data_IF_663871112890
#
_entry.id   IF_663871112890
#
_cell.length_a   1.000
_cell.length_b   1.000
_cell.length_c   1.000
_cell.angle_alpha   90.00
_cell.angle_beta   90.00
_cell.angle_gamma   90.00
#
_symmetry.space_group_name_H-M   'P 1'
#
loop_
_entity.id
_entity.type
_entity.pdbx_description
1 polymer ?
#
# COMPACT_ATOMS: atom_id res chain seq x y z
N UNK A 1 -45.99 -15.17 -20.87
CA UNK A 1 -44.70 -14.85 -21.22
C UNK A 1 -44.58 -13.40 -20.28
N UNK A 2 -45.27 -12.60 -19.79
CA UNK A 2 -45.01 -11.36 -18.64
C UNK A 2 -44.41 -11.89 -17.67
N UNK A 3 -45.09 -12.84 -16.60
CA UNK A 3 -44.49 -13.59 -15.15
C UNK A 3 -42.66 -13.95 -15.79
N UNK A 4 -42.39 -14.55 -16.65
CA UNK A 4 -41.30 -15.19 -17.08
C UNK A 4 -40.04 -13.92 -17.20
N UNK A 5 -40.24 -13.12 -18.45
CA UNK A 5 -39.64 -11.66 -18.15
C UNK A 5 -39.60 -10.38 -17.25
N UNK A 6 -40.56 -10.76 -16.25
CA UNK A 6 -40.19 -10.13 -14.63
C UNK A 6 -38.99 -10.43 -13.67
N UNK A 7 -39.19 -12.14 -13.88
CA UNK A 7 -38.57 -12.72 -13.07
C UNK A 7 -36.89 -12.87 -13.78
N UNK A 8 -36.91 -13.01 -14.86
CA UNK A 8 -35.50 -12.53 -15.52
C UNK A 8 -34.86 -11.21 -15.16
N UNK A 9 -35.38 -10.30 -14.60
CA UNK A 9 -35.74 -9.01 -14.23
C UNK A 9 -35.02 -8.84 -13.18
N UNK A 10 -35.50 -9.40 -12.16
CA UNK A 10 -35.12 -9.51 -10.61
C UNK A 10 -33.89 -10.30 -10.64
N UNK A 11 -33.56 -11.44 -11.15
CA UNK A 11 -32.59 -11.98 -11.34
C UNK A 11 -31.37 -11.33 -11.66
N UNK A 12 -31.32 -10.55 -12.80
CA UNK A 12 -30.63 -9.86 -13.35
C UNK A 12 -29.92 -8.71 -12.50
N UNK A 13 -31.01 -7.96 -11.66
CA UNK A 13 -31.20 -6.91 -11.29
C UNK A 13 -30.39 -7.00 -9.35
N UNK A 14 -30.38 -8.68 -8.63
CA UNK A 14 -30.12 -9.09 -7.76
C UNK A 14 -28.31 -9.47 -8.37
N UNK A 15 -28.47 -10.08 -9.22
CA UNK A 15 -26.64 -10.62 -9.65
C UNK A 15 -25.76 -9.55 -9.72
N UNK A 16 -26.49 -8.36 -10.68
CA UNK A 16 -26.03 -7.03 -10.63
C UNK A 16 -25.51 -6.22 -9.50
N UNK A 17 -26.50 -6.32 -8.18
CA UNK A 17 -26.26 -5.61 -6.65
C UNK A 17 -25.02 -6.90 -5.72
N UNK A 18 -25.51 -7.94 -6.44
CA UNK A 18 -23.95 -8.82 -5.43
C UNK A 18 -22.90 -9.04 -6.75
N UNK A 19 -22.68 -8.25 -7.38
CA UNK A 19 -21.27 -8.13 -8.32
C UNK A 19 -21.11 -6.78 -7.83
N UNK A 20 -21.89 -5.65 -8.07
CA UNK A 20 -21.27 -4.01 -7.79
C UNK A 20 -20.79 -4.47 -6.10
N UNK A 21 -21.33 -5.06 -4.89
CA UNK A 21 -21.04 -5.34 -3.96
C UNK A 21 -19.81 -5.93 -3.43
N UNK A 22 -19.07 -6.81 -4.61
CA UNK A 22 -18.14 -7.57 -4.38
C UNK A 22 -17.10 -7.34 -3.61
N UNK A 23 -16.59 -7.06 -1.69
CA UNK A 23 -15.67 -6.50 -1.78
C UNK A 23 -14.38 -6.47 -2.64
N UNK A 24 -13.57 -5.11 -2.46
CA UNK A 24 -12.18 -5.17 -3.25
C UNK A 24 -11.32 -5.79 -2.26
N UNK A 25 -10.00 -6.57 -2.62
CA UNK A 25 -9.05 -6.91 -1.43
C UNK A 25 -8.00 -7.08 -2.29
N UNK A 26 -7.27 -7.17 -1.27
CA UNK A 26 -5.55 -6.92 -1.52
C UNK A 26 -5.20 -8.23 -0.18
N UNK A 27 -3.49 -8.15 -1.10
CA UNK A 27 -3.13 -9.28 -0.37
C UNK A 27 -1.92 -8.75 -0.21
N UNK A 28 -1.29 -8.87 1.89
CA UNK A 28 -0.14 -8.42 1.91
C UNK A 28 0.56 -9.50 2.48
N UNK A 29 2.37 -10.36 2.18
CA UNK A 29 3.32 -10.64 2.68
C UNK A 29 3.57 -10.01 4.07
N UNK A 30 3.35 -10.92 5.30
CA UNK A 30 4.14 -10.12 6.53
C UNK A 30 5.18 -11.14 6.95
N UNK A 31 6.07 -10.58 7.81
CA UNK A 31 7.02 -11.72 8.92
C UNK A 31 6.31 -11.53 10.32
N UNK A 32 5.66 -10.42 10.29
CA UNK A 32 4.91 -10.23 11.87
C UNK A 32 3.68 -11.08 11.93
N UNK A 33 3.46 -11.86 13.25
CA UNK A 33 2.00 -12.33 13.65
C UNK A 33 0.86 -12.07 13.72
N UNK A 34 -0.08 -12.57 13.79
CA UNK A 34 -1.82 -11.93 13.72
C UNK A 34 -1.57 -11.01 15.22
N UNK A 35 -0.82 -11.73 16.33
CA UNK A 35 -0.96 -11.28 17.44
C UNK A 35 -0.09 -10.55 17.70
N UNK A 36 1.12 -10.11 16.87
CA UNK A 36 1.94 -8.83 17.17
C UNK A 36 0.81 -7.69 16.49
N UNK A 37 0.31 -8.23 15.57
CA UNK A 37 -0.18 -6.81 14.68
C UNK A 37 -1.57 -5.89 15.18
N UNK A 38 -2.37 -7.35 15.70
CA UNK A 38 -3.53 -7.02 16.70
C UNK A 38 -3.28 -6.07 17.88
N UNK A 39 -1.96 -6.58 18.51
CA UNK A 39 -1.45 -5.22 19.70
C UNK A 39 -1.12 -4.43 19.20
N UNK A 40 -0.68 -4.16 17.83
CA UNK A 40 -0.34 -2.86 17.64
C UNK A 40 -1.48 -2.25 17.05
N UNK A 41 -2.74 -2.83 16.20
CA UNK A 41 -4.10 -2.52 16.20
C UNK A 41 -3.84 -1.52 14.42
N UNK A 42 -2.56 -1.68 14.06
CA UNK A 42 -2.62 -1.04 12.87
C UNK A 42 -1.27 -1.80 12.30
N UNK A 43 -1.34 -1.63 10.56
CA UNK A 43 -0.34 -1.46 9.57
C UNK A 43 0.55 -0.23 9.14
N UNK A 44 0.81 0.03 10.38
CA UNK A 44 1.68 1.64 9.98
C UNK A 44 2.96 1.66 8.76
N UNK A 45 3.14 2.51 8.05
CA UNK A 45 4.06 2.52 7.39
C UNK A 45 5.38 2.48 7.70
N UNK A 46 6.70 2.57 7.44
CA UNK A 46 8.32 2.96 8.51
C UNK A 46 8.35 4.21 8.26
N UNK A 47 8.13 4.54 9.64
CA UNK A 47 8.43 6.18 10.56
C UNK A 47 7.51 6.99 10.59
N UNK A 48 6.13 5.84 10.29
CA UNK A 48 4.80 6.04 11.57
C UNK A 48 4.65 5.46 12.45
N UNK A 49 4.25 6.25 13.29
CA UNK A 49 3.54 5.30 15.02
C UNK A 49 2.22 5.12 15.16
N UNK A 50 1.42 5.88 14.00
CA UNK A 50 -0.02 5.52 14.44
C UNK A 50 -0.84 5.76 13.03
N UNK A 51 -2.29 5.04 12.88
CA UNK A 51 -2.83 4.91 11.79
C UNK A 51 -3.23 6.16 11.03
N UNK A 52 -3.05 6.21 9.65
CA UNK A 52 -3.32 7.44 8.88
C UNK A 52 -2.21 8.51 9.41
N UNK A 53 -1.14 8.28 9.52
CA UNK A 53 -0.35 9.59 9.98
C UNK A 53 0.80 9.17 8.71
N UNK A 54 0.30 10.52 7.87
CA UNK A 54 1.00 10.81 6.95
C UNK A 54 3.01 11.23 7.37
N UNK A 55 3.75 10.39 7.23
CA UNK A 55 4.93 10.25 7.00
C UNK A 55 5.57 11.66 6.01
N UNK A 56 6.56 12.41 6.60
CA UNK A 56 6.96 13.27 5.54
C UNK A 56 6.81 13.35 3.85
N UNK A 57 7.70 11.92 3.79
CA UNK A 57 7.74 11.47 2.22
C UNK A 57 6.38 10.68 1.92
N UNK A 58 5.58 11.41 1.16
CA UNK A 58 4.72 11.22 0.82
C UNK A 58 5.01 10.71 -1.43
N UNK A 59 5.98 10.47 -1.34
CA UNK A 59 6.25 9.86 -2.91
C UNK A 59 5.71 7.99 -3.14
N UNK A 60 5.02 7.92 -3.93
CA UNK A 60 4.67 6.79 -4.71
C UNK A 60 5.98 6.13 -5.32
N UNK A 61 6.66 6.87 -6.00
CA UNK A 61 7.82 6.84 -6.64
C UNK A 61 8.89 5.80 -5.65
N UNK A 62 9.26 6.63 -4.76
CA UNK A 62 10.25 6.36 -3.72
C UNK A 62 9.68 5.20 -2.82
N UNK A 63 8.30 5.07 -2.63
CA UNK A 63 7.44 3.97 -2.23
C UNK A 63 7.46 2.64 -2.86
N UNK A 64 7.35 2.90 -4.41
CA UNK A 64 7.58 1.73 -5.56
C UNK A 64 8.92 1.17 -5.37
N UNK A 65 9.87 1.95 -5.61
CA UNK A 65 11.24 1.75 -5.74
C UNK A 65 12.08 1.10 -4.88
N UNK A 66 11.52 1.22 -3.84
CA UNK A 66 11.83 0.63 -2.42
C UNK A 66 12.61 1.08 -1.43
N UNK A 67 13.36 0.28 -0.67
CA UNK A 67 14.46 0.30 0.40
C UNK A 67 15.51 -1.13 -0.31
N UNK A 68 17.03 -0.68 -0.52
CA UNK A 68 17.61 -1.61 -1.15
C UNK A 68 17.31 -3.06 -0.99
N UNK A 69 16.61 -3.42 -0.02
CA UNK A 69 15.55 -4.84 0.02
C UNK A 69 15.03 -4.70 -0.79
N UNK A 70 13.94 -4.22 -1.72
CA UNK A 70 13.09 -4.42 -2.57
C UNK A 70 11.49 -4.58 -1.97
N UNK A 71 12.02 -3.61 -0.61
CA UNK A 71 10.65 -4.15 0.16
C UNK A 71 10.42 -2.14 0.22
N UNK A 72 9.04 -2.49 0.27
CA UNK A 72 8.07 -1.40 0.10
C UNK A 72 8.56 -0.21 1.59
N UNK A 73 7.61 0.44 2.02
CA UNK A 73 7.29 1.21 2.85
C UNK A 73 6.48 0.41 4.17
N UNK A 74 6.16 -0.81 4.07
CA UNK A 74 5.81 -1.86 4.94
C UNK A 74 4.21 -1.19 5.14
N UNK A 75 3.21 -0.69 4.10
CA UNK A 75 1.78 -0.28 4.07
C UNK A 75 1.24 -0.56 2.63
N UNK A 76 1.74 -1.38 2.07
CA UNK A 76 1.44 -1.81 0.67
C UNK A 76 0.51 -3.67 0.60
N UNK A 77 -0.34 -3.74 -0.52
CA UNK A 77 -0.71 -5.00 -0.83
C UNK A 77 -1.17 -5.27 -2.36
N UNK A 78 -0.38 -6.33 -2.29
CA UNK A 78 -1.23 -6.46 -3.92
C UNK A 78 -2.38 -7.16 -4.11
N UNK A 79 -3.26 -7.13 -5.74
CA UNK A 79 -4.04 -6.91 -6.09
C UNK A 79 -4.83 -9.46 -6.41
N UNK A 80 -3.09 -9.81 -5.72
CA UNK A 80 -3.53 -11.19 -5.46
C UNK A 80 -2.84 -11.66 -5.04
N UNK A 81 -3.01 -13.27 -4.31
CA UNK A 81 -2.34 -13.97 -3.10
C UNK A 81 -1.27 -14.69 -3.80
N UNK A 82 -1.30 -15.20 -5.21
CA UNK A 82 -0.41 -15.55 -5.58
C UNK A 82 1.30 -14.64 -5.52
N UNK A 83 0.79 -13.33 -5.89
CA UNK A 83 1.72 -12.34 -6.14
C UNK A 83 2.46 -11.77 -4.85
N UNK A 84 1.45 -12.24 -3.53
CA UNK A 84 1.80 -11.67 -2.25
C UNK A 84 2.59 -13.11 -1.73
N UNK A 85 2.52 -14.42 -2.05
CA UNK A 85 3.40 -15.41 -1.89
C UNK A 85 4.32 -15.75 -2.54
N UNK A 86 4.57 -14.93 -3.88
CA UNK A 86 5.36 -14.94 -4.48
C UNK A 86 6.47 -13.77 -3.81
N UNK A 87 6.12 -12.85 -3.29
CA UNK A 87 6.93 -11.72 -2.57
C UNK A 87 7.61 -12.36 -1.53
N UNK A 88 6.53 -12.74 -0.26
CA UNK A 88 6.87 -14.04 0.77
C UNK A 88 8.29 -15.05 0.20
N UNK A 89 8.12 -15.65 -0.77
CA UNK A 89 8.91 -16.50 -0.34
C UNK A 89 10.29 -15.46 -1.41
N UNK A 90 10.35 -14.45 -2.00
CA UNK A 90 11.30 -14.36 -2.43
C UNK A 90 12.07 -13.07 -1.71
N UNK A 91 11.07 -12.18 -0.92
CA UNK A 91 11.76 -11.54 0.77
C UNK A 91 12.32 -12.25 1.72
N UNK A 92 11.62 -13.35 1.88
CA UNK A 92 11.62 -13.67 3.25
C UNK A 92 11.54 -15.23 3.21
N UNK A 93 12.14 -15.86 2.53
CA UNK A 93 12.28 -17.08 2.27
C UNK A 93 11.31 -18.20 2.59
N UNK A 94 9.92 -17.46 2.10
CA UNK A 94 8.65 -17.89 2.06
C UNK A 94 8.12 -18.53 3.49
N UNK A 95 8.74 -17.69 4.46
CA UNK A 95 8.06 -17.96 6.06
C UNK A 95 7.65 -16.53 6.64
N UNK A 96 6.12 -16.39 6.79
CA UNK A 96 5.17 -15.93 7.29
C UNK A 96 4.54 -15.75 7.08
N UNK A 97 3.40 -14.67 7.28
CA UNK A 97 1.57 -15.03 6.65
C UNK A 97 1.29 -13.85 5.44
N UNK A 98 0.55 -14.25 4.83
CA UNK A 98 -0.54 -13.83 4.19
C UNK A 98 -1.64 -13.00 4.36
N UNK A 99 -1.47 -11.95 4.70
CA UNK A 99 -2.99 -11.39 4.68
C UNK A 99 -3.91 -10.93 4.10
N UNK A 100 -5.63 -11.27 4.19
CA UNK A 100 -6.49 -10.69 2.81
C UNK A 100 -6.35 -9.43 3.66
N UNK A 101 -6.86 -8.50 2.92
CA UNK A 101 -7.31 -7.21 3.57
C UNK A 101 -8.13 -6.89 2.47
N UNK A 102 -8.98 -6.12 3.44
CA UNK A 102 -10.80 -4.78 2.91
C UNK A 102 -10.04 -4.02 2.19
N UNK A 103 -10.09 -3.52 1.47
CA UNK A 103 -9.22 -2.31 0.32
C UNK A 103 -9.91 -1.29 0.76
N UNK A 104 -9.74 -0.28 1.39
CA UNK A 104 -10.57 1.02 1.38
C UNK A 104 -10.17 2.21 0.58
N UNK A 105 -10.64 3.37 0.63
CA UNK A 105 -10.17 5.12 0.07
C UNK A 105 -8.57 5.06 0.35
N UNK A 106 -7.43 4.69 1.29
CA UNK A 106 -6.77 4.73 1.46
C UNK A 106 -5.57 4.21 0.86
N UNK A 107 -6.22 2.87 0.22
CA UNK A 107 -5.67 2.07 -0.97
C UNK A 107 -5.08 2.73 -2.47
N UNK A 108 -4.19 3.01 -2.73
CA UNK A 108 -3.99 3.69 -4.42
C UNK A 108 -3.00 2.99 -5.38
N UNK A 109 -3.78 2.46 -6.32
CA UNK A 109 -2.91 1.78 -7.34
C UNK A 109 -1.71 2.02 -7.35
N UNK A 110 -0.62 1.89 -8.08
CA UNK A 110 0.52 2.38 -7.76
C UNK A 110 0.71 2.34 -9.50
N UNK A 111 0.34 1.11 -10.35
CA UNK A 111 0.50 0.87 -11.42
C UNK A 111 0.37 2.42 -11.97
N UNK A 112 -1.02 2.90 -11.44
CA UNK A 112 -2.30 4.02 -12.18
C UNK A 112 -1.45 5.19 -11.83
N UNK A 113 -0.55 5.32 -10.68
CA UNK A 113 -0.23 6.47 -10.23
C UNK A 113 0.82 6.62 -11.23
N UNK A 114 1.85 5.81 -11.09
CA UNK A 114 3.22 5.76 -11.93
C UNK A 114 3.37 5.70 -13.10
N UNK A 115 2.29 5.14 -14.06
CA UNK A 115 1.99 5.05 -15.23
C UNK A 115 2.66 3.69 -15.55
N UNK A 116 3.66 4.31 -16.99
CA UNK A 116 5.22 3.65 -17.59
C UNK A 116 6.36 3.54 -17.01
N UNK A 117 6.61 4.33 -15.50
CA UNK A 117 7.33 4.91 -14.75
C UNK A 117 7.41 3.40 -13.41
N UNK A 118 6.13 2.56 -13.25
CA UNK A 118 5.76 1.95 -12.57
C UNK A 118 7.09 0.49 -12.36
N UNK A 119 8.10 0.91 -11.20
CA UNK A 119 9.36 -0.22 -11.31
C UNK A 119 8.41 -2.08 -11.60
N UNK A 120 7.43 -2.19 -10.79
CA UNK A 120 7.02 -3.33 -11.16
C UNK A 120 5.34 -3.46 -11.41
N UNK A 121 5.17 -3.00 -12.35
CA UNK A 121 3.82 -3.20 -12.97
C UNK A 121 3.06 -4.60 -12.87
N UNK A 122 3.75 -5.82 -12.74
CA UNK A 122 3.45 -6.59 -12.80
C UNK A 122 2.72 -7.28 -11.52
N UNK A 123 3.12 -6.61 -10.54
CA UNK A 123 2.71 -7.22 -8.73
C UNK A 123 1.17 -6.30 -8.21
N UNK A 124 0.77 -5.36 -9.42
CA UNK A 124 -0.87 -4.92 -9.28
C UNK A 124 -1.01 -4.41 -7.68
N UNK A 125 0.27 -3.33 -7.75
CA UNK A 125 0.23 -3.00 -6.45
C UNK A 125 -0.77 -2.05 -5.64
N UNK A 126 -1.42 -2.05 -5.01
CA UNK A 126 -1.64 -0.80 -3.73
C UNK A 126 -0.95 -0.54 -2.30
N UNK A 127 -0.78 0.99 -2.67
CA UNK A 127 -0.12 1.11 -1.43
C UNK A 127 -1.52 1.90 -0.58
N UNK A 128 -1.11 1.94 0.40
CA UNK A 128 -2.34 2.59 1.54
C UNK A 128 -1.56 3.54 2.19
N UNK A 129 -2.24 4.63 1.88
CA UNK A 129 -1.59 5.73 2.49
C UNK A 129 -1.86 5.84 3.51
N UNK A 130 -1.29 6.22 4.66
CA UNK A 130 -0.89 6.16 6.14
C UNK A 130 -1.24 4.81 6.67
N UNK A 131 -1.12 4.07 5.91
CA UNK A 131 -1.57 2.12 6.65
C UNK A 131 -2.77 1.82 6.89
N UNK A 132 -3.21 0.88 7.25
CA UNK A 132 -4.29 0.03 7.05
C UNK A 132 -4.36 -0.33 8.71
N UNK A 133 -5.92 -0.63 9.06
CA UNK A 133 -6.22 -0.44 10.28
C UNK A 133 -6.60 -2.23 10.58
N UNK A 134 -6.59 -2.98 11.94
CA UNK A 134 -6.45 -4.03 12.04
C UNK A 134 -7.78 -4.62 11.61
N UNK A 135 -8.80 -3.94 11.95
CA UNK A 135 -10.02 -4.09 11.87
C UNK A 135 -10.48 -4.02 10.33
N UNK A 136 -9.48 -3.87 9.02
CA UNK A 136 -9.76 -4.16 7.84
C UNK A 136 -9.18 -5.68 7.31
N UNK A 137 -8.39 -6.17 8.35
CA UNK A 137 -7.86 -7.71 8.00
C UNK A 137 -8.84 -8.56 7.75
N UNK A 138 -9.32 -9.24 6.92
CA UNK A 138 -10.68 -10.10 6.67
C UNK A 138 -9.96 -11.61 7.13
N UNK A 139 -8.64 -11.97 6.99
CA UNK A 139 -7.94 -13.30 7.65
C UNK A 139 -6.77 -13.42 7.08
N UNK A 140 -6.24 -14.37 7.23
CA UNK A 140 -4.47 -14.57 7.51
C UNK A 140 -4.03 -16.28 7.33
N UNK A 141 -3.09 -16.20 6.14
CA UNK A 141 -2.84 -17.81 6.36
C UNK A 141 -1.22 -17.79 6.81
N UNK A 142 -0.76 -18.75 7.39
CA UNK A 142 0.61 -18.74 8.29
C UNK A 142 1.44 -19.92 6.71
N UNK A 143 2.46 -19.41 6.23
CA UNK A 143 3.53 -20.11 5.50
C UNK A 143 4.91 -20.36 6.40
N UNK A 144 5.18 -21.62 5.73
CA UNK A 144 6.28 -21.93 6.36
C UNK A 144 7.68 -22.59 4.89
N UNK A 145 8.44 -21.93 4.63
CA UNK A 145 9.44 -22.15 3.43
C UNK A 145 7.96 -22.00 1.59
N UNK A 146 7.42 -21.26 2.09
CA UNK A 146 6.71 -20.71 0.67
C UNK A 146 5.64 -22.23 0.69
N UNK A 147 5.26 -22.90 1.56
CA UNK A 147 4.02 -24.07 1.97
C UNK A 147 3.21 -23.42 2.56
N UNK A 148 2.04 -23.96 2.35
CA UNK A 148 0.70 -22.87 2.98
C UNK A 148 0.46 -23.77 4.17
N UNK A 149 0.03 -23.36 5.48
CA UNK A 149 -0.09 -24.03 6.69
C UNK A 149 -1.52 -24.39 6.20
N UNK A 150 -1.60 -26.22 6.58
CA UNK A 150 -2.97 -27.09 6.43
C UNK A 150 -4.19 -26.84 6.81
N UNK A 151 -4.09 -25.89 7.72
CA UNK A 151 -5.31 -25.59 8.49
C UNK A 151 -5.95 -24.69 7.58
N UNK A 152 -5.17 -23.77 6.89
CA UNK A 152 -5.70 -23.10 5.94
C UNK A 152 -5.93 -21.22 6.18
N UNK A 153 -7.11 -20.90 5.84
CA UNK A 153 -7.13 -19.44 6.30
C UNK A 153 -7.89 -18.86 7.60
N UNK A 154 -7.22 -18.20 7.96
CA UNK A 154 -7.32 -17.98 9.73
C UNK A 154 -8.55 -16.48 10.00
N UNK A 155 -9.77 -16.45 10.18
CA UNK A 155 -10.57 -15.40 10.15
C UNK A 155 -10.51 -14.45 11.00
N UNK A 156 -10.68 -13.05 11.01
CA UNK A 156 -10.20 -11.94 12.07
C UNK A 156 -11.95 -11.45 12.38
N UNK A 157 -11.50 -12.05 13.71
CA UNK A 157 -12.79 -12.04 14.47
C UNK A 157 -13.63 -10.57 14.91
N UNK A 158 -12.57 -9.31 14.82
CA UNK A 158 -12.65 -8.27 14.86
C UNK A 158 -13.14 -7.56 13.16
N UNK A 159 -12.65 -7.92 12.65
CA UNK A 159 -13.06 -7.47 11.18
C UNK A 159 -14.21 -6.85 10.80
N UNK A 160 -14.28 -5.89 10.39
CA UNK A 160 -15.59 -4.98 10.13
C UNK A 160 -16.18 -4.50 8.72
N UNK A 161 -16.54 -5.89 8.83
CA UNK A 161 -17.42 -6.36 7.28
C UNK A 161 -18.54 -4.79 7.01
N UNK A 162 -19.06 -4.61 8.19
CA UNK A 162 -20.16 -3.70 7.98
C UNK A 162 -19.91 -2.12 7.28
N UNK A 163 -18.46 -1.84 7.86
CA UNK A 163 -17.92 -0.69 7.27
C UNK A 163 -16.92 -0.85 5.96
N UNK A 164 -16.33 -1.90 6.02
CA UNK A 164 -15.37 -1.78 4.72
C UNK A 164 -16.00 -2.62 3.54
N UNK A 165 -17.22 -3.81 3.78
CA UNK A 165 -17.51 -4.46 2.13
C UNK A 165 -17.98 -3.19 1.21
N UNK A 166 -18.32 -2.41 1.44
CA UNK A 166 -18.87 -1.36 0.31
C UNK A 166 -17.84 -0.09 -0.07
N UNK A 167 -16.33 0.06 0.76
CA UNK A 167 -15.09 0.55 0.47
C UNK A 167 -14.78 0.43 -0.79
N UNK A 168 -13.90 1.02 -1.63
CA UNK A 168 -12.96 0.57 -3.18
C UNK A 168 -11.90 1.02 -2.76
N UNK A 169 -10.92 0.72 -3.40
CA UNK A 169 -9.72 1.52 -3.29
C UNK A 169 -9.77 2.52 -4.54
N UNK A 170 -8.60 4.19 -4.39
CA UNK A 170 -8.43 4.59 -5.19
C UNK A 170 -7.95 4.03 -6.47
N UNK A 171 -8.13 4.41 -7.77
CA UNK A 171 -7.23 4.13 -8.95
C UNK A 171 -5.90 5.09 -8.36
N UNK A 172 -5.25 5.04 -9.87
CA UNK A 172 -3.57 6.26 -10.29
C UNK A 172 -4.23 7.40 -10.05
N UNK A 173 -3.18 7.86 -8.85
CA UNK A 173 -3.42 9.43 -8.28
C UNK A 173 -2.33 10.42 -8.45
N UNK A 174 -1.88 10.92 -10.03
CA UNK A 174 -0.48 11.14 -10.72
C UNK A 174 -0.06 12.27 -9.58
N UNK A 175 -0.64 13.24 -9.13
CA UNK A 175 -0.36 14.35 -8.01
C UNK A 175 0.56 13.70 -6.86
N UNK A 176 0.41 12.55 -6.40
CA UNK A 176 1.10 11.98 -5.46
C UNK A 176 2.28 11.02 -5.89
N UNK A 177 2.73 11.41 -7.43
CA UNK A 177 3.44 10.31 -7.94
C UNK A 177 5.22 10.64 -7.46
N UNK A 178 5.09 11.38 -6.73
CA UNK A 178 6.11 12.16 -6.18
C UNK A 178 7.62 11.81 -7.28
N UNK A 179 7.80 11.83 -8.20
CA UNK A 179 8.94 11.73 -8.72
C UNK A 179 9.72 12.26 -8.54
N UNK A 180 11.54 12.21 -8.71
CA UNK A 180 12.70 13.53 -8.62
C UNK A 180 12.66 14.47 -9.46
N UNK A 181 13.04 15.84 -8.91
CA UNK A 181 12.81 16.97 -9.83
C UNK A 181 13.71 16.52 -10.81
N UNK A 182 13.47 17.21 -11.86
CA UNK A 182 14.38 16.73 -13.51
C UNK A 182 13.67 15.97 -13.65
N UNK A 183 12.92 14.57 -13.07
CA UNK A 183 12.70 13.77 -14.26
C UNK A 183 11.80 13.55 -15.41
N UNK A 184 11.73 13.16 -15.82
CA UNK A 184 10.98 13.19 -17.52
C UNK A 184 9.26 12.91 -17.12
N UNK A 185 8.67 12.05 -16.29
CA UNK A 185 7.66 12.05 -16.53
C UNK A 185 6.96 13.49 -16.01
N UNK A 186 7.61 14.38 -15.88
CA UNK A 186 6.95 15.52 -15.26
C UNK A 186 6.29 16.57 -16.78
N UNK A 187 6.79 15.81 -17.74
CA UNK A 187 6.85 16.69 -18.88
C UNK A 187 5.54 15.98 -19.80
N UNK A 188 5.32 14.89 -18.85
CA UNK A 188 4.34 14.04 -19.70
C UNK A 188 3.19 14.05 -19.51
N UNK A 189 2.05 13.81 -20.00
CA UNK A 189 0.42 13.69 -19.39
C UNK A 189 0.43 12.45 -18.64
N UNK A 190 -0.68 12.16 -17.31
CA UNK A 190 -0.97 13.13 -16.66
C UNK A 190 -0.23 13.72 -16.05
N UNK A 191 1.11 13.68 -15.80
CA UNK A 191 1.93 14.32 -14.43
C UNK A 191 2.08 15.73 -15.04
N UNK A 192 2.88 16.40 -15.75
CA UNK A 192 2.86 17.66 -16.18
C UNK A 192 1.61 18.77 -15.89
N UNK A 193 0.47 18.35 -15.26
CA UNK A 193 -0.72 19.28 -14.66
C UNK A 193 -0.32 19.43 -13.31
N UNK A 194 0.64 18.31 -12.84
CA UNK A 194 0.98 18.71 -11.15
C UNK A 194 2.64 19.24 -10.58
N UNK A 195 3.56 19.56 -12.30
CA UNK A 195 4.32 20.14 -12.47
C UNK A 195 4.36 20.92 -11.68
N UNK A 196 3.65 21.89 -11.18
CA UNK A 196 3.85 22.80 -10.50
C UNK A 196 4.68 23.30 -9.76
N UNK A 197 5.58 23.91 -10.27
CA UNK A 197 6.97 24.36 -9.31
C UNK A 197 7.96 23.79 -8.81
N UNK A 198 9.03 23.31 -9.71
CA UNK A 198 10.86 22.30 -9.45
C UNK A 198 10.89 22.51 -7.72
N UNK A 199 9.68 23.21 -7.23
CA UNK A 199 10.04 23.22 -5.54
C UNK A 199 8.66 22.92 -4.92
N UNK A 200 8.16 21.27 -5.74
CA UNK A 200 7.30 20.46 -4.97
C UNK A 200 7.96 19.60 -4.15
N UNK A 201 7.27 19.80 -2.82
CA UNK A 201 7.18 19.11 -1.92
C UNK A 201 8.84 17.69 -1.52
N UNK A 202 10.00 18.85 -1.24
CA UNK A 202 11.42 18.00 -0.98
C UNK A 202 12.70 18.97 -1.21
N UNK A 203 11.86 20.38 -1.66
CA UNK A 203 13.25 21.46 -1.99
C UNK A 203 13.30 22.43 -0.18
N UNK A 204 14.46 22.40 -0.14
CA UNK A 204 14.88 23.30 1.58
C UNK A 204 14.44 24.48 0.77
N UNK A 205 13.35 25.43 1.21
CA UNK A 205 13.12 26.90 0.93
C UNK A 205 12.77 27.21 2.05
N UNK A 206 13.31 28.11 2.80
CA UNK A 206 12.88 29.15 3.63
C UNK A 206 11.68 29.71 3.64
N UNK A 207 10.71 29.86 4.55
CA UNK A 207 9.23 30.51 4.25
C UNK A 207 9.47 32.08 3.91
N UNK A 208 8.93 32.09 2.53
CA UNK A 208 8.72 33.87 2.19
C UNK A 208 7.39 33.68 1.78
N UNK A 209 6.72 34.63 3.36
CA UNK A 209 5.58 34.90 3.41
C UNK A 209 5.39 35.42 2.81
N UNK A 210 4.18 35.33 1.29
CA UNK A 210 4.01 35.98 0.37
C UNK A 210 2.70 36.00 0.51
N UNK A 211 1.65 37.23 1.08
CA UNK A 211 0.54 37.71 1.45
C UNK A 211 -0.72 36.67 0.34
N UNK A 212 -1.63 35.96 0.55
CA UNK A 212 -2.91 35.59 -0.24
C UNK A 212 -3.81 35.72 0.95
N UNK A 213 -4.50 37.13 0.69
CA UNK A 213 -5.81 36.83 1.66
C UNK A 213 -6.57 35.90 1.82
N UNK A 214 -6.79 35.39 3.48
CA UNK A 214 -8.16 34.82 3.47
C UNK A 214 -9.41 35.64 3.93
N UNK A 215 -10.33 35.63 3.65
CA UNK A 215 -11.50 36.50 3.55
C UNK A 215 -12.55 35.16 4.83
N UNK A 216 -11.76 35.71 6.26
CA UNK A 216 -12.53 35.12 7.55
C UNK A 216 -13.87 35.82 7.35
N UNK A 217 -14.64 34.47 7.16
CA UNK A 217 -16.15 35.18 8.04
C UNK A 217 -16.57 34.35 9.43
N UNK A 218 -16.36 35.41 9.96
CA UNK A 218 -16.01 35.12 11.63
C UNK A 218 -17.74 35.30 12.36
N UNK A 219 -17.90 34.48 13.10
CA UNK A 219 -19.08 33.62 14.24
C UNK A 219 -18.67 33.77 15.35
N UNK A 220 -18.65 34.20 16.52
CA UNK A 220 -18.25 34.00 17.73
C UNK A 220 -18.77 32.62 18.64
N UNK A 221 -17.91 31.37 19.30
CA UNK A 221 -18.96 30.97 20.60
C UNK A 221 -18.42 30.96 21.41
N UNK A 222 -18.62 30.56 22.68
CA UNK A 222 -17.43 31.48 23.89
C UNK A 222 -16.48 30.42 24.35
N UNK A 223 -15.80 30.83 24.85
CA UNK A 223 -15.20 30.28 25.92
C UNK A 223 -15.69 29.37 26.88
N UNK A 224 -14.92 28.39 27.46
CA UNK A 224 -14.87 27.75 28.41
C UNK A 224 -13.69 26.77 28.65
N UNK A 225 -12.55 27.56 29.74
CA UNK A 225 -11.68 27.23 30.30
C UNK A 225 -11.77 25.54 31.18
N UNK A 226 -10.46 24.80 31.13
CA UNK A 226 -10.37 23.80 32.13
C UNK A 226 -9.14 23.46 31.94
N UNK A 227 -7.95 23.89 32.74
CA UNK A 227 -7.24 23.31 32.85
C UNK A 227 -6.52 22.12 33.24
N UNK A 228 -6.08 21.22 33.01
CA UNK A 228 -5.68 19.67 33.20
C UNK A 228 -4.49 19.48 33.02
N UNK A 229 -3.41 20.15 34.04
CA UNK A 229 -1.65 19.41 33.53
C UNK A 229 -1.44 18.40 33.89
N UNK A 230 -1.27 17.33 33.10
CA UNK A 230 -0.08 15.95 33.40
C UNK A 230 1.02 15.58 32.64
N UNK A 231 2.17 15.58 33.32
CA UNK A 231 3.29 15.06 32.41
C UNK A 231 3.25 13.75 31.79
N UNK A 232 3.16 13.49 30.56
CA UNK A 232 3.49 12.17 30.14
C UNK A 232 4.98 12.07 29.66
N UNK A 233 5.47 11.00 30.27
CA UNK A 233 6.67 10.76 30.63
C UNK A 233 6.88 9.72 29.05
N UNK A 234 8.16 10.18 28.39
CA UNK A 234 8.63 9.42 27.26
C UNK A 234 8.41 7.96 27.67
N UNK A 235 8.06 7.20 26.70
CA UNK A 235 8.38 5.57 27.00
C UNK A 235 9.41 5.36 25.77
N UNK A 236 10.69 4.78 26.10
CA UNK A 236 12.06 4.52 25.35
C UNK A 236 11.66 4.20 24.20
N UNK A 237 12.09 4.72 22.81
CA UNK A 237 12.23 4.09 21.25
C UNK A 237 12.97 2.35 21.43
N UNK A 238 11.67 2.21 21.07
CA UNK A 238 12.30 0.78 20.65
C UNK A 238 13.74 0.91 19.35
N UNK A 239 14.68 1.02 19.81
CA UNK A 239 15.93 0.59 18.74
C UNK A 239 16.07 -0.41 17.65
N UNK A 240 15.86 0.05 16.88
CA UNK A 240 16.16 -1.13 15.36
C UNK A 240 17.33 -1.72 15.49
N UNK A 241 16.74 -3.01 15.90
CA UNK A 241 17.54 -4.49 15.62
C UNK A 241 17.16 -5.42 15.05
N UNK A 242 17.35 -5.43 13.48
CA UNK A 242 16.92 -6.29 12.47
C UNK A 242 18.48 -6.42 11.83
N UNK A 243 18.73 -7.80 11.81
CA UNK A 243 20.27 -8.18 10.95
C UNK A 243 20.58 -7.62 9.79
N UNK A 244 21.53 -7.38 9.28
CA UNK A 244 21.47 -6.94 7.83
C UNK A 244 21.71 -8.21 6.81
N UNK A 245 21.27 -8.87 5.87
CA UNK A 245 20.95 -9.57 5.19
C UNK A 245 21.63 -8.71 3.73
N UNK A 246 22.89 -8.70 3.62
CA UNK A 246 23.29 -9.00 2.14
C UNK A 246 23.18 -9.65 1.15
N UNK A 247 21.80 -8.81 -0.03
CA UNK A 247 21.42 -9.60 -0.98
C UNK A 247 22.71 -9.41 -1.90
N UNK A 248 23.26 -10.46 -2.75
CA UNK A 248 24.38 -10.21 -3.90
C UNK A 248 23.25 -9.90 -4.89
N UNK A 249 23.84 -8.83 -5.91
CA UNK A 249 23.38 -8.28 -7.17
C UNK A 249 23.98 -8.86 -8.16
N UNK A 250 22.62 -10.11 -8.76
CA UNK A 250 22.58 -10.47 -10.15
C UNK A 250 23.07 -9.83 -11.07
N UNK A 251 24.24 -9.86 -11.73
CA UNK A 251 24.34 -9.07 -12.92
C UNK A 251 24.14 -10.40 -14.22
N UNK A 252 22.93 -9.95 -14.65
CA UNK A 252 22.67 -10.84 -15.86
C UNK A 252 23.95 -10.60 -17.11
N UNK A 253 24.38 -11.43 -17.13
CA UNK A 253 25.68 -11.69 -18.30
C UNK A 253 24.53 -12.21 -19.37
N UNK A 254 24.27 -11.60 -20.47
CA UNK A 254 23.99 -11.88 -21.78
C UNK A 254 24.79 -12.87 -22.37
N UNK A 255 25.07 -14.33 -22.90
CA UNK A 255 26.23 -14.85 -23.24
C UNK A 255 25.49 -15.08 -24.59
N UNK A 256 26.01 -14.49 -25.86
CA UNK A 256 26.07 -14.67 -26.84
C UNK A 256 27.00 -15.67 -27.55
N UNK A 257 26.23 -17.04 -28.61
CA UNK A 257 26.81 -17.34 -29.08
C UNK A 257 28.44 -18.39 -29.14
N UNK A 258 28.72 -19.50 -29.22
CA UNK A 258 29.69 -20.08 -30.14
C UNK A 258 29.47 -21.37 -30.50
N UNK A 259 29.53 -21.83 -31.93
CA UNK A 259 29.07 -23.01 -32.05
C UNK A 259 30.52 -23.97 -32.29
N UNK A 260 30.87 -24.83 -31.86
CA UNK A 260 32.28 -25.78 -32.58
C UNK A 260 31.33 -27.55 -31.74
N UNK A 261 30.68 -27.73 -33.12
CA UNK A 261 31.25 -28.87 -33.50
C UNK A 261 32.18 -30.24 -32.85
N UNK A 262 31.60 -31.35 -32.57
CA UNK A 262 32.57 -32.43 -32.39
C UNK A 262 32.20 -33.63 -32.73
N UNK A 263 32.85 -34.79 -33.53
CA UNK A 263 32.39 -36.33 -34.30
C UNK A 263 33.45 -37.06 -33.77
N UNK A 264 33.31 -37.69 -34.14
CA UNK A 264 33.62 -39.28 -33.11
C UNK A 264 34.66 -39.85 -33.01
N UNK A 265 34.70 -40.40 -31.77
CA UNK A 265 35.67 -41.82 -32.04
C UNK A 265 34.84 -42.76 -30.87
#
# INVERSE_FOLDING_TARGET
MVFQKNILILFVLNLWTALCNAQFRVWRADTRTPTEMRAAGNFAPRGASRFLEVTPNVSMYNHAVGAESGASRDNDGSASEDTAVRFLTQMFGGNGYVYEIAAAGNFIQVSGTLGQFSPYPNEQEYAALGGFSWDQVIRWRHYTNGVADAAGMEDNNVYEGRIYNSLRPNNGQPSLAGFPAGHRAWTLSPWNAFAQGGEGCGGNGELSVGAASVLLLTTPLPLLAGSSTTPATPRPSAVNMWPRIKSRRLVLRHGRGALNRIRPS
#
